data_IF_324287585753
#
_entry.id   IF_324287585753
#
_cell.length_a   1.000
_cell.length_b   1.000
_cell.length_c   1.000
_cell.angle_alpha   90.00
_cell.angle_beta   90.00
_cell.angle_gamma   90.00
#
_symmetry.space_group_name_H-M   'P 1'
#
loop_
_entity.id
_entity.type
_entity.pdbx_description
1 polymer ?
#
# COMPACT_ATOMS: atom_id res chain seq x y z
N UNK A 1 0.84 12.54 -46.24
CA UNK A 1 1.35 13.04 -44.83
C UNK A 1 1.77 12.00 -43.76
N UNK A 2 3.17 12.09 -43.66
CA UNK A 2 3.97 11.65 -42.95
C UNK A 2 3.69 12.06 -41.24
N UNK A 3 2.72 11.47 -40.42
CA UNK A 3 2.76 11.71 -39.48
C UNK A 3 3.98 12.19 -38.79
N UNK A 4 4.46 13.03 -37.53
CA UNK A 4 5.24 13.69 -37.13
C UNK A 4 5.36 12.72 -35.89
N UNK A 5 6.13 11.55 -35.65
CA UNK A 5 6.34 10.48 -34.86
C UNK A 5 6.94 11.39 -33.78
N UNK A 6 5.88 11.78 -32.38
CA UNK A 6 6.36 12.10 -30.85
C UNK A 6 7.51 11.21 -30.55
N UNK A 7 8.60 12.09 -30.16
CA UNK A 7 9.41 11.34 -29.34
C UNK A 7 8.92 10.15 -27.98
N UNK A 8 9.85 9.15 -28.09
CA UNK A 8 9.39 8.39 -26.87
C UNK A 8 10.23 8.93 -25.62
N UNK A 9 9.32 8.71 -24.89
CA UNK A 9 9.97 8.81 -23.63
C UNK A 9 9.63 8.00 -22.02
N UNK A 10 9.23 7.01 -22.43
CA UNK A 10 9.21 5.77 -21.35
C UNK A 10 8.96 4.86 -22.25
N UNK A 11 9.84 3.63 -22.83
CA UNK A 11 9.76 2.29 -23.67
C UNK A 11 9.22 2.77 -24.77
N UNK A 12 7.85 2.60 -24.52
CA UNK A 12 7.24 2.68 -26.38
C UNK A 12 6.05 3.46 -26.03
N UNK A 13 6.20 4.88 -24.98
CA UNK A 13 4.70 5.72 -24.86
C UNK A 13 6.07 6.98 -25.50
N UNK A 14 4.85 8.07 -25.71
CA UNK A 14 5.48 9.31 -26.06
C UNK A 14 4.46 9.95 -24.69
N UNK A 15 5.23 11.26 -23.89
CA UNK A 15 4.88 11.94 -23.13
C UNK A 15 3.17 11.71 -22.75
N UNK A 16 2.35 12.50 -23.47
CA UNK A 16 1.37 11.80 -23.33
C UNK A 16 0.60 10.53 -22.91
N UNK A 17 1.09 9.53 -24.32
CA UNK A 17 0.67 8.38 -23.37
C UNK A 17 1.18 8.16 -21.86
N UNK A 18 2.55 8.14 -21.88
CA UNK A 18 2.89 8.21 -20.52
C UNK A 18 2.47 9.17 -19.21
N UNK A 19 1.65 9.97 -19.32
CA UNK A 19 0.90 10.97 -18.58
C UNK A 19 -0.54 10.19 -18.33
N UNK A 20 -0.74 9.42 -19.52
CA UNK A 20 -2.44 8.95 -19.53
C UNK A 20 -1.89 7.51 -18.48
N UNK A 21 -0.64 6.90 -18.42
CA UNK A 21 -1.00 5.27 -18.05
C UNK A 21 -0.54 5.69 -16.83
N UNK A 22 -0.32 7.26 -16.13
CA UNK A 22 -0.30 7.78 -14.37
C UNK A 22 -1.56 8.36 -14.09
N UNK A 23 -2.83 8.68 -15.15
CA UNK A 23 -3.75 9.31 -14.82
C UNK A 23 -5.04 8.27 -14.75
N UNK A 24 -5.39 7.71 -13.12
CA UNK A 24 -6.55 6.54 -12.76
C UNK A 24 -7.77 7.19 -13.45
N UNK A 25 -8.01 8.72 -13.67
CA UNK A 25 -9.47 9.02 -14.27
C UNK A 25 -9.92 8.60 -15.31
N UNK A 26 -8.66 8.35 -16.46
CA UNK A 26 -9.18 7.68 -17.96
C UNK A 26 -9.89 6.22 -17.69
N UNK A 27 -8.77 5.72 -16.53
CA UNK A 27 -9.36 4.28 -16.66
C UNK A 27 -9.90 3.67 -15.68
N UNK A 28 -10.87 4.68 -14.84
CA UNK A 28 -11.70 4.34 -13.51
C UNK A 28 -12.80 5.96 -13.80
N UNK A 29 -13.12 6.00 -14.75
CA UNK A 29 -15.13 7.24 -14.82
C UNK A 29 -15.56 6.90 -13.43
N UNK A 30 -15.89 6.20 -12.65
CA UNK A 30 -16.64 5.70 -11.53
C UNK A 30 -15.91 6.26 -10.22
N UNK A 31 -14.54 6.34 -10.42
CA UNK A 31 -13.68 6.90 -9.29
C UNK A 31 -14.51 7.55 -8.14
N UNK A 32 -15.57 8.44 -8.25
CA UNK A 32 -15.85 9.87 -7.20
C UNK A 32 -17.10 8.95 -6.50
N UNK A 33 -17.41 7.82 -7.06
CA UNK A 33 -18.66 6.77 -6.57
C UNK A 33 -17.95 5.94 -5.56
N UNK A 34 -16.93 5.14 -6.06
CA UNK A 34 -16.18 4.45 -5.30
C UNK A 34 -15.00 5.06 -4.25
N UNK A 35 -14.99 6.13 -4.37
CA UNK A 35 -14.32 6.89 -2.77
C UNK A 35 -15.54 7.32 -1.83
N UNK A 36 -16.40 7.55 -2.15
CA UNK A 36 -18.02 7.63 -1.37
C UNK A 36 -18.04 6.54 -1.01
N UNK A 37 -17.86 5.36 -1.55
CA UNK A 37 -18.66 4.03 -0.92
C UNK A 37 -17.66 4.37 0.06
N UNK A 38 -16.05 4.15 -0.18
CA UNK A 38 -15.16 3.83 0.72
C UNK A 38 -15.12 4.73 1.97
N UNK A 39 -16.01 5.98 1.83
CA UNK A 39 -16.31 6.47 3.37
C UNK A 39 -17.54 6.02 3.75
N UNK A 40 -18.56 5.47 2.96
CA UNK A 40 -19.91 4.85 3.56
C UNK A 40 -19.35 3.61 4.42
N UNK A 41 -18.97 3.07 3.86
CA UNK A 41 -18.15 2.00 4.00
C UNK A 41 -17.64 1.65 5.56
N UNK A 42 -16.54 2.63 5.65
CA UNK A 42 -15.78 3.00 6.86
C UNK A 42 -16.71 3.54 7.92
N UNK A 43 -17.46 4.57 7.54
CA UNK A 43 -18.79 4.97 8.68
C UNK A 43 -19.30 3.52 9.30
N UNK A 44 -19.74 2.43 8.54
CA UNK A 44 -20.95 1.58 8.40
C UNK A 44 -19.55 0.82 9.50
N UNK A 45 -18.62 0.59 9.30
CA UNK A 45 -17.79 -0.17 10.28
C UNK A 45 -17.14 0.30 11.11
N UNK A 46 -17.14 1.73 11.48
CA UNK A 46 -17.49 2.02 13.03
C UNK A 46 -18.38 1.82 13.41
N UNK A 47 -19.68 1.54 12.82
CA UNK A 47 -21.01 1.90 13.79
C UNK A 47 -20.78 0.31 13.97
N UNK A 48 -20.24 -0.69 13.27
CA UNK A 48 -20.56 -2.79 13.92
C UNK A 48 -19.19 -2.58 14.78
N UNK A 49 -18.30 -1.90 14.60
CA UNK A 49 -17.17 -2.38 15.54
C UNK A 49 -16.87 -1.03 16.49
N UNK A 50 -17.51 -0.48 16.43
CA UNK A 50 -17.11 0.59 17.05
C UNK A 50 -15.46 2.03 16.77
N UNK A 51 -15.79 2.95 17.58
CA UNK A 51 -14.54 4.30 16.75
C UNK A 51 -13.19 3.55 17.43
N UNK A 52 -12.05 3.66 16.46
CA UNK A 52 -11.06 2.80 16.76
C UNK A 52 -10.47 3.39 18.20
N UNK A 53 -9.67 2.92 18.13
CA UNK A 53 -8.70 3.48 19.33
C UNK A 53 -7.43 4.13 18.92
N UNK A 54 -6.93 5.58 18.63
CA UNK A 54 -6.12 5.96 18.33
C UNK A 54 -4.84 5.99 18.95
N UNK A 55 -3.55 6.02 18.34
CA UNK A 55 -2.35 6.13 19.13
C UNK A 55 -1.74 7.00 18.41
N UNK A 56 -0.76 7.85 19.26
CA UNK A 56 0.02 8.36 18.44
C UNK A 56 1.66 7.68 18.44
N UNK A 57 2.07 7.62 17.35
CA UNK A 57 3.37 7.28 17.10
C UNK A 57 4.73 8.31 16.55
N UNK A 58 4.10 9.54 16.49
CA UNK A 58 5.39 10.36 15.93
C UNK A 58 4.94 11.60 17.10
N UNK A 59 5.62 12.82 16.98
CA UNK A 59 5.30 14.41 17.92
C UNK A 59 4.32 15.00 16.95
N UNK A 60 3.70 14.70 15.71
CA UNK A 60 2.57 15.23 15.38
C UNK A 60 1.42 14.59 15.30
N UNK A 61 0.41 15.38 15.39
CA UNK A 61 -0.71 15.61 15.28
C UNK A 61 -1.19 14.64 14.24
N UNK A 62 -0.24 14.55 13.07
CA UNK A 62 -1.37 13.21 11.57
C UNK A 62 -0.56 12.54 12.16
N UNK A 63 1.05 12.14 12.74
CA UNK A 63 1.57 10.76 13.23
C UNK A 63 0.60 10.00 14.12
N UNK A 64 -0.64 9.74 13.83
CA UNK A 64 -1.40 8.96 14.78
C UNK A 64 -1.83 8.07 13.87
N UNK A 65 -2.14 6.66 14.27
CA UNK A 65 -2.86 5.66 13.52
C UNK A 65 -4.09 4.89 14.43
N UNK A 66 -5.14 4.28 13.53
CA UNK A 66 -5.90 4.00 14.44
C UNK A 66 -5.98 2.67 13.88
N UNK A 67 -6.55 2.12 15.66
CA UNK A 67 -6.68 0.72 15.34
C UNK A 67 -7.70 -0.31 15.82
N UNK A 68 -8.35 -1.04 15.03
CA UNK A 68 -9.59 -1.90 15.19
C UNK A 68 -9.26 -2.87 15.88
N UNK A 69 -9.68 -3.19 17.07
CA UNK A 69 -9.02 -4.28 17.88
C UNK A 69 -9.87 -5.96 17.65
N UNK A 70 -9.66 -6.93 17.73
CA UNK A 70 -10.06 -7.98 17.58
C UNK A 70 -9.59 -8.67 19.22
N UNK A 71 -11.08 -9.74 19.20
CA UNK A 71 -11.37 -10.00 20.83
C UNK A 71 -10.32 -11.30 21.34
N UNK A 72 -9.03 -11.63 19.83
CA UNK A 72 -8.14 -12.78 20.36
C UNK A 72 -7.06 -12.17 20.83
N UNK A 73 -6.65 -12.28 22.00
CA UNK A 73 -5.28 -12.28 22.60
C UNK A 73 -4.03 -12.82 22.18
N UNK A 74 -2.86 -11.72 22.31
CA UNK A 74 -2.26 -12.28 20.79
C UNK A 74 -2.39 -12.36 19.44
N UNK A 75 -3.08 -11.46 19.14
CA UNK A 75 -3.65 -10.99 17.75
C UNK A 75 -2.19 -11.03 16.78
N UNK A 76 -2.65 -11.89 15.63
CA UNK A 76 -2.12 -10.89 14.48
C UNK A 76 -2.09 -9.53 14.00
N UNK A 77 -1.74 -8.75 13.69
CA UNK A 77 -1.50 -7.19 13.38
C UNK A 77 -1.49 -6.78 11.83
N UNK A 78 -2.39 -6.63 11.41
CA UNK A 78 -2.46 -6.31 9.87
C UNK A 78 -2.16 -4.89 9.77
N UNK A 79 -1.47 -4.04 9.22
CA UNK A 79 -1.10 -2.79 9.00
C UNK A 79 -1.46 -2.46 7.70
N UNK A 80 -2.14 -1.92 7.57
CA UNK A 80 -2.78 -1.30 6.11
C UNK A 80 -2.22 0.43 5.64
N UNK A 81 -1.27 0.41 4.48
CA UNK A 81 -0.86 2.01 4.20
C UNK A 81 -1.75 2.06 3.24
N UNK A 82 -2.68 3.45 3.76
CA UNK A 82 -3.62 4.17 2.12
C UNK A 82 -2.91 4.58 0.97
N UNK A 83 -3.96 4.76 -0.03
CA UNK A 83 -3.85 5.01 -0.97
C UNK A 83 -3.57 7.08 -1.09
N UNK A 84 -3.44 7.37 -2.40
CA UNK A 84 -4.31 8.80 -2.38
C UNK A 84 -3.42 9.86 -3.09
N UNK A 85 -2.70 9.01 -4.34
CA UNK A 85 -1.72 9.75 -4.86
C UNK A 85 -1.03 10.51 -3.98
N UNK A 86 -0.56 10.32 -3.10
CA UNK A 86 0.41 10.67 -2.13
C UNK A 86 -0.03 11.89 -1.58
N UNK A 87 -1.24 12.59 -2.13
CA UNK A 87 -2.09 13.99 -1.47
C UNK A 87 -3.05 14.33 -0.88
N UNK A 88 -3.56 12.49 -0.77
CA UNK A 88 -4.71 12.79 0.33
C UNK A 88 -4.55 11.59 0.82
N UNK A 89 -6.05 11.24 1.36
CA UNK A 89 -6.20 9.74 2.33
C UNK A 89 -5.86 10.33 3.67
N UNK A 90 -6.54 9.81 4.88
CA UNK A 90 -6.58 9.32 6.25
C UNK A 90 -6.90 8.12 6.61
N UNK A 91 -6.66 7.78 8.26
CA UNK A 91 -6.84 6.35 8.53
C UNK A 91 -8.50 6.23 8.29
N UNK A 92 -9.32 7.51 8.94
CA UNK A 92 -10.54 7.24 8.86
C UNK A 92 -11.26 7.37 7.95
N UNK A 93 -10.63 7.29 6.27
CA UNK A 93 -11.37 6.95 5.15
C UNK A 93 -11.11 5.56 4.61
N UNK A 94 -10.19 4.85 5.51
CA UNK A 94 -9.63 3.05 4.83
C UNK A 94 -10.03 2.35 5.76
N UNK A 95 -11.32 3.28 6.75
CA UNK A 95 -11.55 1.79 7.73
C UNK A 95 -12.43 0.29 7.33
N UNK A 96 -12.97 0.52 6.48
CA UNK A 96 -13.93 -0.39 5.28
C UNK A 96 -13.34 -1.66 5.48
N UNK A 97 -11.91 -2.06 5.31
CA UNK A 97 -11.23 -3.43 5.33
C UNK A 97 -11.29 -4.15 7.05
N UNK A 98 -11.23 -3.56 7.83
CA UNK A 98 -11.31 -3.69 9.38
C UNK A 98 -12.51 -5.05 9.68
N UNK A 99 -13.46 -4.71 9.35
CA UNK A 99 -14.08 -5.92 9.64
C UNK A 99 -13.66 -7.29 8.88
N UNK A 100 -13.06 -7.29 8.09
CA UNK A 100 -12.62 -8.71 7.73
C UNK A 100 -11.67 -8.82 8.60
N UNK A 101 -10.64 -8.55 8.82
CA UNK A 101 -9.50 -8.71 9.72
C UNK A 101 -10.17 -8.89 11.17
N UNK A 102 -10.54 -8.26 11.85
CA UNK A 102 -11.01 -8.03 13.49
C UNK A 102 -12.26 -9.70 13.63
N UNK A 103 -12.69 -9.86 12.48
CA UNK A 103 -13.70 -11.16 12.91
C UNK A 103 -12.96 -12.13 12.27
N UNK A 104 -12.10 -12.15 11.63
CA UNK A 104 -11.03 -13.27 11.57
C UNK A 104 -9.98 -13.58 12.62
N UNK A 105 -9.93 -12.29 13.75
CA UNK A 105 -9.11 -12.47 14.84
C UNK A 105 -7.76 -11.91 14.63
N UNK A 106 -7.83 -10.40 13.59
CA UNK A 106 -6.83 -10.08 13.40
C UNK A 106 -6.79 -8.61 14.30
N UNK A 107 -5.97 -7.65 15.14
CA UNK A 107 -5.94 -6.55 14.62
C UNK A 107 -5.46 -5.94 13.37
N UNK A 108 -6.36 -4.65 13.21
CA UNK A 108 -6.60 -4.26 11.97
C UNK A 108 -5.65 -2.57 12.41
N UNK A 109 -4.53 -1.88 11.83
CA UNK A 109 -4.27 -0.71 11.63
C UNK A 109 -4.06 -0.52 10.76
N UNK A 110 -4.74 1.39 11.22
CA UNK A 110 -4.57 2.31 9.90
C UNK A 110 -3.51 3.45 10.07
N UNK A 111 -2.46 3.78 10.00
CA UNK A 111 -2.20 5.06 9.75
C UNK A 111 -1.99 6.20 8.68
N UNK A 112 -2.12 7.26 9.91
CA UNK A 112 -2.11 8.72 9.03
C UNK A 112 -0.67 8.97 8.82
N UNK A 113 -0.40 9.88 7.73
CA UNK A 113 0.83 10.54 7.69
C UNK A 113 0.61 11.56 6.87
N UNK A 114 1.50 12.56 6.66
CA UNK A 114 1.68 13.66 6.09
C UNK A 114 1.20 13.55 4.43
N UNK A 115 0.64 14.41 3.86
CA UNK A 115 0.91 14.61 2.46
C UNK A 115 2.13 15.25 1.76
N UNK A 116 2.71 14.82 0.47
CA UNK A 116 3.63 15.54 -0.29
C UNK A 116 3.21 16.55 -0.40
N UNK A 117 2.19 17.36 -0.28
CA UNK A 117 2.28 18.79 -0.78
C UNK A 117 2.45 19.71 0.55
N UNK A 118 2.78 19.15 2.08
CA UNK A 118 3.26 19.53 3.04
C UNK A 118 4.93 19.56 3.10
N UNK A 119 5.50 19.32 2.25
CA UNK A 119 6.48 18.64 2.00
C UNK A 119 7.39 19.03 0.68
N UNK A 120 6.97 20.00 0.15
CA UNK A 120 7.16 20.85 -1.16
C UNK A 120 7.04 19.93 -2.23
N UNK A 121 6.48 18.40 -2.48
CA UNK A 121 6.97 17.41 -2.91
C UNK A 121 7.84 16.47 -3.17
N UNK A 122 8.88 16.52 -1.35
CA UNK A 122 9.38 15.68 -1.00
C UNK A 122 8.60 14.41 -0.29
N UNK A 123 8.92 12.78 -0.70
CA UNK A 123 8.36 11.74 -0.21
C UNK A 123 8.99 11.28 0.93
N UNK A 124 9.66 11.35 1.18
CA UNK A 124 10.76 11.13 1.95
C UNK A 124 10.25 11.56 3.49
N UNK A 125 10.13 12.26 3.94
CA UNK A 125 9.48 12.84 5.46
C UNK A 125 7.98 12.01 5.68
N UNK A 126 7.14 11.56 4.37
CA UNK A 126 5.78 10.62 4.18
C UNK A 126 6.42 8.98 4.81
N UNK A 127 7.80 8.67 4.06
CA UNK A 127 8.25 7.22 4.29
C UNK A 127 8.65 7.15 5.65
N UNK A 128 9.33 8.21 6.09
CA UNK A 128 9.76 8.38 7.10
C UNK A 128 8.88 7.91 8.66
N UNK A 129 7.65 8.98 8.23
CA UNK A 129 6.25 8.62 9.34
C UNK A 129 5.79 7.09 9.23
N UNK A 130 6.19 6.69 7.84
CA UNK A 130 5.69 5.47 7.50
C UNK A 130 6.24 4.09 8.27
N UNK A 131 7.49 4.64 8.17
CA UNK A 131 8.43 3.13 8.76
C UNK A 131 8.33 3.13 10.45
N UNK A 132 8.01 4.92 10.75
CA UNK A 132 7.91 5.44 12.56
C UNK A 132 6.76 4.25 12.88
N UNK A 133 5.44 4.58 12.44
CA UNK A 133 4.27 3.61 12.43
C UNK A 133 4.52 2.18 12.75
N UNK A 134 5.09 1.98 11.86
CA UNK A 134 5.34 0.20 11.94
C UNK A 134 6.29 0.14 12.63
N UNK A 135 7.32 0.85 13.22
CA UNK A 135 7.91 0.68 14.41
C UNK A 135 7.38 0.51 15.80
N UNK A 136 6.05 2.00 15.97
CA UNK A 136 5.50 1.68 17.05
C UNK A 136 5.10 1.04 17.09
N UNK A 137 4.50 0.49 15.69
CA UNK A 137 2.90 -1.13 15.81
C UNK A 137 3.96 -1.85 16.36
N UNK A 138 5.20 -2.34 16.13
CA UNK A 138 5.88 -3.14 16.82
C UNK A 138 6.45 -3.75 18.21
N UNK A 139 6.82 -2.71 18.51
CA UNK A 139 7.50 -2.13 19.78
C UNK A 139 6.37 -2.10 20.38
N UNK A 140 5.06 -1.67 20.49
CA UNK A 140 4.05 -1.67 21.33
C UNK A 140 2.75 -2.56 21.02
N UNK A 141 3.12 -3.78 20.39
CA UNK A 141 2.13 -4.50 19.87
C UNK A 141 1.66 -5.13 21.15
N UNK A 142 1.78 -5.70 22.02
CA UNK A 142 1.70 -5.93 23.68
C UNK A 142 0.87 -5.01 24.54
N UNK A 143 0.85 -3.85 23.79
CA UNK A 143 -0.35 -2.94 24.90
C UNK A 143 -1.69 -2.85 24.69
N UNK A 144 -1.85 -3.17 23.39
CA UNK A 144 -2.63 -3.60 22.31
C UNK A 144 -3.75 -5.00 22.49
N UNK A 145 -2.31 -6.21 22.79
CA UNK A 145 -2.98 -7.88 23.01
C UNK A 145 -2.51 -7.81 21.48
N UNK A 146 -1.86 -7.39 20.52
CA UNK A 146 -1.41 -8.02 19.43
C UNK A 146 0.32 -8.91 19.64
N UNK A 147 0.75 -9.48 18.68
CA UNK A 147 1.53 -10.38 19.00
C UNK A 147 2.80 -9.67 18.02
N UNK A 148 3.74 -9.22 18.41
CA UNK A 148 4.64 -8.50 17.69
C UNK A 148 5.43 -9.05 16.70
N UNK A 149 5.36 -10.71 17.13
CA UNK A 149 6.40 -11.79 15.87
C UNK A 149 5.11 -12.05 14.79
N UNK A 150 4.02 -11.47 15.05
CA UNK A 150 2.82 -11.99 13.84
C UNK A 150 2.54 -10.39 13.14
N UNK A 151 2.94 -9.48 12.59
CA UNK A 151 3.18 -8.25 11.22
C UNK A 151 3.18 -8.41 10.25
N UNK A 152 1.78 -8.11 9.64
CA UNK A 152 1.74 -7.97 8.43
C UNK A 152 1.49 -6.60 7.68
N UNK A 153 1.65 -6.78 6.26
CA UNK A 153 1.66 -5.50 5.72
C UNK A 153 1.06 -5.42 4.88
N UNK A 154 0.05 -4.60 4.42
CA UNK A 154 -0.67 -4.53 2.95
C UNK A 154 -0.85 -2.82 3.03
N UNK A 155 -0.84 -2.50 1.53
CA UNK A 155 -1.11 -1.15 1.10
C UNK A 155 -1.71 -1.27 -0.53
N UNK A 156 -2.25 -0.24 -1.12
CA UNK A 156 -3.00 0.12 -2.09
C UNK A 156 -2.26 1.71 -2.77
N UNK A 157 -2.15 1.53 -3.83
CA UNK A 157 -1.61 2.50 -5.00
C UNK A 157 -0.61 3.64 -4.14
N UNK A 158 -0.35 4.62 -4.25
CA UNK A 158 0.73 4.94 -3.05
C UNK A 158 1.37 5.04 -2.04
N UNK A 159 0.28 4.13 -1.22
CA UNK A 159 0.28 3.36 -0.18
C UNK A 159 0.98 1.81 -0.46
N UNK A 160 0.84 1.29 -1.46
CA UNK A 160 1.48 0.10 -1.61
C UNK A 160 2.93 0.52 -2.65
N UNK A 161 3.08 1.60 -3.04
CA UNK A 161 4.40 1.91 -3.37
C UNK A 161 5.72 2.25 -1.98
N UNK A 162 4.63 3.30 -0.48
CA UNK A 162 5.40 3.18 0.46
C UNK A 162 5.19 1.64 1.28
N UNK A 163 4.59 1.01 1.44
CA UNK A 163 4.55 -0.24 1.89
C UNK A 163 5.73 -1.14 1.28
N UNK A 164 6.01 -0.93 -0.21
CA UNK A 164 7.10 -1.79 -0.93
C UNK A 164 8.38 -0.85 -0.24
N UNK A 165 8.51 0.13 -0.45
CA UNK A 165 9.58 0.57 0.39
C UNK A 165 9.72 0.18 1.80
N UNK A 166 8.72 0.35 3.04
CA UNK A 166 9.01 -0.46 3.84
C UNK A 166 9.68 -1.31 4.02
N UNK A 167 9.29 -2.70 3.12
CA UNK A 167 9.97 -3.80 3.06
C UNK A 167 11.25 -3.74 2.63
N UNK A 168 12.08 -2.58 2.62
CA UNK A 168 13.30 -2.76 1.92
C UNK A 168 14.79 -1.86 2.83
N UNK A 169 13.61 -1.17 4.36
CA UNK A 169 14.01 -0.60 5.37
C UNK A 169 14.74 -1.68 6.01
N UNK A 170 16.38 -1.33 6.65
CA UNK A 170 17.13 -2.15 7.83
C UNK A 170 16.25 -1.81 9.18
N UNK A 171 15.30 -2.35 9.25
CA UNK A 171 14.81 -2.64 10.55
C UNK A 171 15.60 -2.87 11.82
N UNK A 172 16.92 -3.56 11.36
CA UNK A 172 17.34 -3.84 12.48
C UNK A 172 18.66 -2.80 12.87
N UNK A 173 19.00 -2.34 12.13
CA UNK A 173 19.77 -0.76 12.06
C UNK A 173 19.14 0.05 12.42
N UNK A 174 18.07 0.62 11.77
CA UNK A 174 17.29 1.81 12.10
C UNK A 174 16.52 1.81 13.02
N UNK A 175 15.75 0.85 13.96
CA UNK A 175 14.60 1.02 14.59
C UNK A 175 14.71 -0.29 16.20
N UNK A 176 16.30 -1.10 15.83
CA UNK A 176 16.45 -1.72 16.44
C UNK A 176 15.52 -3.06 16.80
N UNK A 177 14.58 -3.22 15.34
CA UNK A 177 13.80 -4.62 15.24
C UNK A 177 14.50 -5.82 14.62
N UNK A 178 14.02 -6.69 14.87
CA UNK A 178 14.23 -7.66 13.92
C UNK A 178 13.85 -7.84 12.55
N UNK A 179 15.07 -7.92 11.46
CA UNK A 179 14.96 -7.65 10.01
C UNK A 179 14.02 -8.61 9.45
N UNK A 180 12.93 -9.25 10.40
CA UNK A 180 11.77 -10.36 9.55
C UNK A 180 10.66 -9.65 10.34
N UNK A 181 10.39 -8.14 11.15
CA UNK A 181 9.62 -7.97 11.89
C UNK A 181 8.10 -8.29 10.96
N UNK A 182 8.28 -7.62 9.38
CA UNK A 182 6.98 -8.14 8.45
C UNK A 182 7.20 -9.86 8.17
N UNK A 183 6.10 -10.20 8.21
CA UNK A 183 5.70 -11.37 8.40
C UNK A 183 5.36 -12.09 6.31
N UNK A 184 5.07 -11.01 6.16
CA UNK A 184 3.73 -11.24 4.84
C UNK A 184 3.23 -9.42 4.55
N UNK A 185 3.67 -9.64 3.53
CA UNK A 185 3.23 -8.56 2.92
C UNK A 185 2.11 -8.35 1.50
N UNK A 186 1.14 -7.28 1.30
CA UNK A 186 0.42 -7.91 0.11
C UNK A 186 0.21 -6.29 -0.34
N UNK A 187 0.83 -5.77 -1.59
CA UNK A 187 1.16 -4.61 -2.29
C UNK A 187 0.16 -4.97 -3.58
N UNK A 188 -0.94 -3.32 -3.65
CA UNK A 188 -1.78 -3.88 -4.45
C UNK A 188 -2.14 -2.87 -5.29
N UNK A 189 -1.52 -2.42 -7.03
CA UNK A 189 -1.90 -1.46 -7.51
C UNK A 189 -0.51 -0.53 -7.20
N UNK A 190 0.72 -1.36 -6.47
CA UNK A 190 1.83 -0.30 -6.71
C UNK A 190 2.46 0.30 -7.80
N UNK A 191 3.59 1.27 -7.63
CA UNK A 191 4.41 1.55 -8.18
C UNK A 191 5.96 1.50 -7.59
N UNK A 192 6.37 0.58 -8.39
CA UNK A 192 7.59 -0.07 -7.65
C UNK A 192 8.95 0.16 -8.04
N UNK A 193 8.94 1.26 -9.44
CA UNK A 193 10.08 1.69 -10.23
C UNK A 193 9.81 3.10 -10.25
N UNK A 194 10.06 4.56 -9.52
CA UNK A 194 9.95 5.60 -9.57
C UNK A 194 10.59 6.50 -10.59
N UNK A 195 10.94 5.86 -11.97
CA UNK A 195 11.55 6.10 -13.05
C UNK A 195 10.59 6.85 -14.00
N UNK A 196 9.47 5.85 -14.41
CA UNK A 196 8.31 6.57 -15.14
C UNK A 196 7.58 7.35 -14.63
N UNK A 197 7.70 7.16 -13.11
CA UNK A 197 6.94 8.10 -12.55
C UNK A 197 7.22 9.42 -12.09
N UNK A 198 8.56 9.75 -12.17
CA UNK A 198 9.57 10.94 -12.29
C UNK A 198 9.01 11.43 -13.57
N UNK A 199 8.81 10.75 -14.61
CA UNK A 199 8.80 11.56 -16.25
C UNK A 199 7.67 12.06 -16.67
N UNK A 200 6.47 10.83 -15.94
CA UNK A 200 5.15 11.49 -15.51
C UNK A 200 4.53 12.65 -15.20
N UNK A 201 3.39 13.37 -15.74
CA UNK A 201 2.50 14.17 -15.04
C UNK A 201 2.81 14.59 -13.87
N UNK A 202 2.63 13.20 -13.45
CA UNK A 202 3.03 13.70 -11.59
C UNK A 202 3.79 14.14 -10.72
N UNK A 203 4.97 14.22 -11.49
CA UNK A 203 6.38 14.86 -11.86
C UNK A 203 5.58 16.90 -11.26
N UNK A 204 4.50 17.23 -11.82
CA UNK A 204 3.90 18.76 -11.54
C UNK A 204 3.79 18.71 -9.98
N UNK A 205 3.99 17.42 -9.05
CA UNK A 205 3.61 17.73 -7.65
C UNK A 205 3.86 16.97 -6.57
N UNK A 206 4.86 15.93 -7.34
CA UNK A 206 6.08 15.14 -6.71
C UNK A 206 7.45 15.30 -7.68
N UNK A 207 8.04 15.91 -6.59
CA UNK A 207 10.02 16.30 -6.67
C UNK A 207 10.55 14.55 -6.65
N UNK A 208 11.04 13.83 -7.40
CA UNK A 208 11.15 13.02 -7.74
C UNK A 208 12.60 13.05 -8.60
N UNK A 209 13.95 13.19 -7.50
CA UNK A 209 15.60 13.69 -8.13
C UNK A 209 15.72 11.73 -8.27
N UNK A 210 17.28 11.79 -9.00
CA UNK A 210 17.78 10.81 -9.14
C UNK A 210 17.55 9.59 -7.84
N UNK A 211 17.96 10.68 -6.67
CA UNK A 211 18.26 10.03 -5.15
C UNK A 211 16.68 9.43 -4.96
N UNK A 212 16.15 10.11 -4.42
CA UNK A 212 14.64 9.53 -4.70
C UNK A 212 14.05 8.59 -5.51
N UNK A 213 14.47 8.68 -6.42
CA UNK A 213 14.24 7.68 -7.60
C UNK A 213 15.10 6.26 -6.94
N UNK A 214 16.16 6.16 -6.85
CA UNK A 214 16.98 5.30 -6.70
C UNK A 214 16.11 4.67 -4.94
N UNK A 215 16.03 5.31 -3.71
CA UNK A 215 15.93 4.86 -2.37
C UNK A 215 14.32 4.23 -2.35
N UNK A 216 13.20 5.00 -2.91
CA UNK A 216 12.13 4.86 -2.94
C UNK A 216 11.49 3.63 -3.91
N UNK A 217 12.36 3.15 -4.72
CA UNK A 217 11.85 2.51 -5.97
C UNK A 217 12.21 0.70 -5.22
N UNK A 218 11.00 0.32 -4.81
CA UNK A 218 11.29 -0.81 -3.97
C UNK A 218 12.29 -2.64 -5.01
N UNK A 219 11.49 -1.73 -6.47
CA UNK A 219 12.64 -2.47 -7.36
C UNK A 219 13.92 -2.77 -7.87
N UNK A 220 14.63 -1.55 -7.34
CA UNK A 220 16.07 -1.68 -7.45
C UNK A 220 16.55 -2.30 -5.99
N UNK A 221 15.99 -2.64 -4.76
CA UNK A 221 16.27 -3.35 -3.70
C UNK A 221 15.82 -4.57 -3.21
N UNK A 222 15.74 -5.15 -4.44
CA UNK A 222 14.93 -6.70 -3.97
C UNK A 222 15.36 -7.75 -3.12
N UNK A 223 16.72 -7.64 -2.89
CA UNK A 223 17.41 -8.49 -2.18
C UNK A 223 17.20 -7.81 -0.64
N UNK A 224 17.13 -6.68 -0.08
CA UNK A 224 16.14 -6.36 1.31
C UNK A 224 15.02 -7.01 1.59
N UNK A 225 14.36 -7.62 0.65
CA UNK A 225 12.63 -7.68 0.87
C UNK A 225 12.67 -9.15 1.54
N UNK A 226 12.47 -9.36 2.94
CA UNK A 226 12.13 -10.89 3.27
C UNK A 226 11.10 -11.59 3.71
N UNK A 227 9.80 -10.86 3.64
CA UNK A 227 8.39 -11.80 3.77
C UNK A 227 7.98 -12.27 2.40
N UNK A 228 7.42 -13.40 2.80
CA UNK A 228 6.43 -13.97 1.67
C UNK A 228 5.88 -12.61 0.93
N UNK A 229 5.34 -12.51 -0.69
CA UNK A 229 4.34 -11.39 -0.96
C UNK A 229 2.93 -11.50 -1.78
N UNK A 230 2.30 -10.98 -1.84
CA UNK A 230 1.34 -10.99 -2.38
C UNK A 230 1.42 -9.76 -3.42
N UNK A 231 1.26 -9.87 -4.85
CA UNK A 231 1.17 -8.86 -5.99
C UNK A 231 -0.09 -8.47 -6.32
N UNK A 232 -0.63 -7.26 -6.42
CA UNK A 232 -2.05 -7.42 -6.78
C UNK A 232 -2.47 -6.02 -7.92
N UNK A 233 -3.04 -6.72 -8.84
CA UNK A 233 -3.63 -5.41 -9.93
C UNK A 233 -5.14 -6.00 -10.47
N UNK A 234 -5.40 -4.83 -10.99
CA UNK A 234 -6.76 -4.96 -12.01
C UNK A 234 -6.91 -5.15 -13.58
N UNK A 235 -7.51 -5.81 -14.09
CA UNK A 235 -7.22 -5.62 -15.70
C UNK A 235 -7.78 -4.44 -16.11
N UNK A 236 -8.94 -3.60 -15.53
CA UNK A 236 -9.20 -2.42 -16.29
C UNK A 236 -8.17 -1.47 -15.76
N UNK A 237 -7.17 -1.61 -15.08
CA UNK A 237 -6.23 -0.63 -14.60
C UNK A 237 -5.20 0.36 -15.78
N UNK A 238 -4.83 1.29 -15.30
CA UNK A 238 -4.00 2.09 -16.49
C UNK A 238 -2.53 0.79 -16.66
N UNK A 239 -2.05 0.97 -17.93
CA UNK A 239 -0.82 -0.33 -18.62
C UNK A 239 0.15 0.28 -17.42
N UNK A 240 0.49 0.93 -16.95
CA UNK A 240 1.64 1.36 -15.86
C UNK A 240 1.63 0.38 -14.91
N UNK A 241 0.48 0.52 -13.84
CA UNK A 241 0.38 0.13 -12.36
C UNK A 241 0.01 -1.52 -12.85
N UNK A 242 -0.33 -2.38 -14.00
CA UNK A 242 -0.42 -3.29 -14.55
C UNK A 242 0.81 -3.87 -14.66
N UNK A 243 1.84 -3.17 -15.41
CA UNK A 243 3.17 -3.77 -15.92
C UNK A 243 3.83 -3.40 -14.71
N UNK A 244 3.91 -2.65 -13.84
CA UNK A 244 5.02 -2.20 -12.27
C UNK A 244 4.47 -3.58 -11.76
N UNK A 245 3.07 -4.50 -11.49
CA UNK A 245 3.03 -5.36 -10.67
C UNK A 245 3.71 -6.32 -10.99
N UNK A 246 3.38 -6.79 -12.83
CA UNK A 246 3.86 -7.91 -12.86
C UNK A 246 5.17 -7.61 -13.02
N UNK A 247 6.16 -7.14 -13.81
CA UNK A 247 7.45 -6.69 -13.39
C UNK A 247 8.03 -7.32 -11.91
N UNK A 248 7.50 -6.68 -11.06
CA UNK A 248 7.94 -6.13 -9.68
C UNK A 248 7.81 -8.32 -8.80
N UNK A 249 6.54 -8.77 -9.34
CA UNK A 249 6.57 -9.92 -9.10
C UNK A 249 7.34 -11.23 -9.99
N UNK A 250 7.70 -10.80 -11.29
CA UNK A 250 8.62 -11.43 -11.86
C UNK A 250 10.05 -11.36 -11.51
N UNK A 251 10.40 -10.18 -11.43
CA UNK A 251 11.71 -10.01 -10.72
C UNK A 251 11.83 -10.61 -9.49
N UNK A 252 10.96 -10.43 -8.66
CA UNK A 252 11.35 -11.07 -7.45
C UNK A 252 11.09 -13.11 -7.25
N UNK A 253 10.04 -13.25 -8.78
CA UNK A 253 10.32 -15.21 -8.50
C UNK A 253 11.50 -15.36 -9.11
N UNK A 254 11.91 -14.32 -10.44
CA UNK A 254 13.12 -14.43 -11.05
C UNK A 254 14.94 -14.51 -10.40
N UNK A 255 14.56 -14.56 -8.65
CA UNK A 255 15.66 -14.24 -7.08
C UNK A 255 15.01 -15.32 -6.34
N UNK A 256 14.04 -16.32 -7.31
CA UNK A 256 13.59 -17.60 -5.97
C UNK A 256 12.32 -16.62 -4.37
N UNK A 257 12.29 -15.57 -5.05
CA UNK A 257 11.65 -14.86 -3.67
C UNK A 257 10.29 -15.41 -3.65
N UNK A 258 9.33 -15.91 -2.70
CA UNK A 258 8.08 -16.14 -2.46
C UNK A 258 7.71 -15.15 -2.67
N UNK A 259 6.67 -15.39 -4.13
CA UNK A 259 5.74 -14.24 -4.21
C UNK A 259 4.52 -14.40 -5.27
N UNK A 260 3.05 -14.78 -4.50
CA UNK A 260 2.30 -14.94 -5.92
C UNK A 260 1.40 -13.46 -6.60
N UNK A 261 1.28 -13.27 -7.80
CA UNK A 261 0.58 -12.75 -8.47
C UNK A 261 -0.97 -12.65 -8.88
N UNK A 262 -1.70 -11.68 -8.10
CA UNK A 262 -3.09 -11.83 -8.19
C UNK A 262 -3.63 -10.75 -9.20
N UNK A 263 -4.54 -11.22 -10.83
CA UNK A 263 -4.84 -10.87 -11.37
C UNK A 263 -6.73 -10.45 -11.11
N UNK A 264 -7.17 -9.16 -10.72
CA UNK A 264 -8.75 -8.99 -10.72
C UNK A 264 -9.19 -8.83 -11.63
N UNK A 265 -10.24 -9.66 -12.05
CA UNK A 265 -10.51 -9.58 -13.83
C UNK A 265 -11.86 -8.82 -13.73
N UNK A 266 -11.82 -7.62 -14.67
CA UNK A 266 -12.75 -6.77 -14.28
C UNK A 266 -13.40 -5.41 -13.43
N UNK A 267 -11.64 -5.99 -12.52
CA UNK A 267 -11.74 -4.52 -11.71
C UNK A 267 -10.77 -3.68 -12.25
N UNK A 268 -10.79 -2.08 -11.90
CA UNK A 268 -10.26 -0.90 -12.27
C UNK A 268 -9.80 -1.03 -11.05
N UNK A 269 -8.82 0.97 -10.91
CA UNK A 269 -7.78 0.57 -9.79
C UNK A 269 -8.17 0.96 -8.26
N UNK A 270 -9.55 0.92 -8.11
CA UNK A 270 -10.25 1.13 -7.02
C UNK A 270 -11.13 0.42 -6.87
N UNK A 271 -11.67 -0.62 -7.97
CA UNK A 271 -12.94 -1.77 -7.66
C UNK A 271 -11.94 -2.65 -6.84
N UNK A 272 -10.64 -3.04 -7.10
CA UNK A 272 -10.32 -3.95 -6.64
C UNK A 272 -9.35 -4.13 -4.97
N UNK A 273 -9.95 -2.86 -4.66
CA UNK A 273 -9.33 -2.42 -3.13
C UNK A 273 -10.39 -3.06 -2.31
N UNK A 274 -11.65 -2.91 -2.91
CA UNK A 274 -12.73 -3.71 -2.12
C UNK A 274 -12.74 -4.99 -2.05
N UNK A 275 -12.10 -5.17 -2.91
CA UNK A 275 -11.79 -6.85 -2.47
C UNK A 275 -11.03 -7.30 -1.33
N UNK A 276 -10.33 -6.34 -0.79
CA UNK A 276 -9.54 -6.52 0.56
C UNK A 276 -10.77 -6.54 1.54
N UNK A 277 -11.45 -5.81 1.31
CA UNK A 277 -12.88 -5.36 2.40
C UNK A 277 -13.54 -6.88 2.65
N UNK A 278 -13.36 -8.09 1.64
CA UNK A 278 -14.23 -8.99 1.49
C UNK A 278 -13.35 -10.39 1.99
N UNK A 279 -14.08 -11.12 2.74
CA UNK A 279 -12.87 -12.07 3.26
C UNK A 279 -13.31 -13.30 2.15
N UNK A 280 -13.89 -13.56 1.25
CA UNK A 280 -14.00 -14.28 -0.34
C UNK A 280 -13.86 -13.00 -1.54
N UNK A 281 -13.12 -12.02 -1.48
CA UNK A 281 -12.48 -11.00 -1.90
C UNK A 281 -11.12 -11.80 -2.70
N UNK A 282 -10.71 -11.58 -3.76
CA UNK A 282 -9.26 -11.85 -4.29
C UNK A 282 -8.27 -11.62 -3.14
N UNK A 283 -7.95 -10.18 -3.09
CA UNK A 283 -6.74 -9.69 -2.05
C UNK A 283 -7.03 -9.90 -0.30
N UNK A 284 -8.87 -10.05 0.18
CA UNK A 284 -8.80 -10.31 1.22
C UNK A 284 -8.67 -11.43 1.82
N UNK A 285 -9.14 -12.59 0.86
CA UNK A 285 -8.75 -13.97 0.87
C UNK A 285 -7.04 -14.22 1.13
N UNK A 286 -6.38 -13.63 0.41
CA UNK A 286 -5.09 -13.88 0.01
C UNK A 286 -4.16 -13.37 1.34
N UNK A 287 -5.03 -11.89 2.16
CA UNK A 287 -4.62 -11.07 3.32
C UNK A 287 -4.38 -12.54 4.28
N UNK A 288 -6.01 -12.69 4.57
CA UNK A 288 -6.04 -14.13 5.42
C UNK A 288 -5.27 -14.83 5.77
N UNK A 289 -5.00 -15.52 4.26
CA UNK A 289 -4.32 -16.48 3.92
C UNK A 289 -2.61 -16.49 4.34
N UNK A 290 -2.14 -15.27 4.42
CA UNK A 290 -0.75 -15.12 5.05
C UNK A 290 -0.39 -14.63 6.18
N UNK A 291 -2.10 -14.80 7.01
CA UNK A 291 -1.94 -14.58 8.62
C UNK A 291 -2.00 -16.18 9.25
N UNK A 292 -2.60 -16.86 8.32
CA UNK A 292 -2.81 -18.34 8.68
C UNK A 292 -4.67 -18.31 9.43
N UNK A 293 -5.46 -17.19 8.56
CA UNK A 293 -6.69 -16.77 9.18
C UNK A 293 -7.72 -17.11 8.08
N UNK A 294 -7.61 -18.02 7.06
CA UNK A 294 -8.12 -18.36 5.46
C UNK A 294 -9.28 -19.16 5.99
N UNK A 295 -10.61 -19.19 5.60
CA UNK A 295 -11.28 -20.20 5.98
C UNK A 295 -10.97 -21.28 5.43
N UNK A 296 -10.88 -22.38 5.92
CA UNK A 296 -10.75 -24.11 5.61
C UNK A 296 -11.70 -24.21 4.25
#
# INVERSE_FOLDING_TARGET
MTGIKTPVVWRDMDQAALDAAYDQNVYAPNRLQLLERYSSNSETTRSVLGVPQRFGYGETEIEGLDLYRSTRTNAPIQIFIHGGAWRSGTAAQYAFPAEVFVRAGAHFVVPDFDWVQDHNGDLRPMMAQVRRAIAWVAHNAGQFGGDPDCIYLSGHSSGAHLAGVALTTDWHHDFGLPSNVIKGALLCSGMYDLKPVRLSARSSYVTITAEIEYELSAMRHLESIVPPLVVGYGTLETPEFQRQSREFAEALTARGHPVDLLVARQCNHFEILETLANPYGLLGQAALAQMGLGSS
#
